data_IF_616468704852
#
_entry.id   IF_616468704852
#
_cell.length_a   1.000
_cell.length_b   1.000
_cell.length_c   1.000
_cell.angle_alpha   90.00
_cell.angle_beta   90.00
_cell.angle_gamma   90.00
#
_symmetry.space_group_name_H-M   'P 1'
#
loop_
_entity.id
_entity.type
_entity.pdbx_description
1 polymer ?
#
# COMPACT_ATOMS: atom_id res chain seq x y z
N UNK A 1 -25.15 34.89 2.13
CA UNK A 1 -24.35 34.67 3.44
C UNK A 1 -23.30 33.67 3.00
N UNK A 2 -22.35 33.65 2.87
CA UNK A 2 -21.56 32.59 1.99
C UNK A 2 -21.01 31.88 3.25
N UNK A 3 -20.62 30.88 3.64
CA UNK A 3 -20.42 29.98 5.00
C UNK A 3 -19.10 29.88 4.59
N UNK A 4 -18.16 30.48 5.47
CA UNK A 4 -16.76 30.56 6.43
C UNK A 4 -16.27 28.62 5.88
N UNK A 5 -15.26 28.04 5.02
CA UNK A 5 -14.74 27.19 5.46
C UNK A 5 -14.69 26.92 7.26
N UNK A 6 -15.59 25.95 7.85
CA UNK A 6 -14.92 25.31 9.06
C UNK A 6 -13.72 24.94 9.31
N UNK A 7 -12.66 25.45 9.69
CA UNK A 7 -10.91 25.68 10.44
C UNK A 7 -11.51 24.11 11.01
N UNK A 8 -10.57 23.21 10.83
CA UNK A 8 -10.44 22.18 11.78
C UNK A 8 -9.17 22.68 12.56
N UNK A 9 -9.83 23.69 13.67
CA UNK A 9 -8.61 24.34 14.16
C UNK A 9 -7.74 23.51 14.67
N UNK A 10 -6.97 22.95 14.64
CA UNK A 10 -5.31 22.07 14.90
C UNK A 10 -4.91 23.04 15.96
N UNK A 11 -5.46 22.71 17.35
CA UNK A 11 -4.98 23.35 18.38
C UNK A 11 -3.14 23.60 18.18
N UNK A 12 -2.43 24.75 18.03
CA UNK A 12 -0.92 24.83 17.82
C UNK A 12 -0.33 24.61 19.28
N UNK A 13 -0.94 24.93 20.42
CA UNK A 13 0.11 24.75 21.33
C UNK A 13 -0.38 23.18 21.75
N UNK A 14 -1.28 21.87 21.55
CA UNK A 14 -1.63 20.93 21.70
C UNK A 14 -0.34 20.53 20.70
N UNK A 15 0.06 20.36 19.61
CA UNK A 15 0.88 20.14 18.71
C UNK A 15 2.41 20.39 19.52
N UNK A 16 2.26 21.61 19.94
CA UNK A 16 4.12 22.01 20.86
C UNK A 16 3.94 20.77 21.98
N UNK A 17 2.76 20.93 22.49
CA UNK A 17 2.66 20.01 24.11
C UNK A 17 3.46 18.76 23.19
N UNK A 18 2.77 17.77 22.61
CA UNK A 18 3.11 16.38 21.56
C UNK A 18 4.58 16.89 21.11
N UNK A 19 5.03 17.75 20.59
CA UNK A 19 6.30 18.05 20.05
C UNK A 19 7.49 17.45 21.40
N UNK A 20 7.07 18.24 22.52
CA UNK A 20 8.27 18.41 23.70
C UNK A 20 7.86 17.12 24.51
N UNK A 21 6.49 16.28 24.04
CA UNK A 21 6.75 14.79 24.59
C UNK A 21 7.48 13.93 23.68
N UNK A 22 7.19 14.44 22.64
CA UNK A 22 8.14 13.17 21.61
C UNK A 22 9.80 12.92 21.71
N UNK A 23 9.97 14.14 22.58
CA UNK A 23 11.53 14.49 22.34
C UNK A 23 11.91 14.00 23.55
N UNK A 24 11.39 14.49 25.16
CA UNK A 24 11.29 14.15 26.24
C UNK A 24 11.20 12.62 26.51
N UNK A 25 10.39 11.87 25.88
CA UNK A 25 10.51 10.47 25.89
C UNK A 25 11.64 9.58 24.91
N UNK A 26 11.94 10.66 23.56
CA UNK A 26 12.99 10.01 23.17
C UNK A 26 11.99 9.20 21.95
N UNK A 27 10.84 8.89 21.81
CA UNK A 27 9.45 8.70 20.89
C UNK A 27 10.07 8.87 19.71
N UNK A 28 9.77 8.10 18.45
CA UNK A 28 9.85 8.35 17.15
C UNK A 28 8.33 8.87 16.74
N UNK A 29 7.35 8.92 17.31
CA UNK A 29 6.33 9.06 17.10
C UNK A 29 5.36 8.86 18.17
N UNK A 30 4.37 10.02 18.06
CA UNK A 30 2.96 9.83 18.56
C UNK A 30 1.64 10.24 18.18
N UNK A 31 0.72 9.86 18.17
CA UNK A 31 -0.94 9.49 17.90
C UNK A 31 -1.61 9.70 18.48
N UNK A 32 -2.36 11.05 18.44
CA UNK A 32 -3.88 11.15 19.54
C UNK A 32 -5.23 11.02 18.36
N UNK A 33 -5.60 10.37 19.09
CA UNK A 33 -6.95 10.32 18.44
C UNK A 33 -8.21 10.72 19.78
N UNK A 34 -9.04 11.65 18.83
CA UNK A 34 -10.35 12.50 19.42
C UNK A 34 -11.25 12.65 18.64
N UNK A 35 -12.15 11.49 19.02
CA UNK A 35 -13.80 11.29 18.14
C UNK A 35 -13.41 11.12 16.60
N UNK A 36 -13.40 12.20 15.83
CA UNK A 36 -13.69 12.22 14.69
C UNK A 36 -12.35 12.39 14.05
N UNK A 37 -11.28 12.87 14.80
CA UNK A 37 -10.53 13.14 14.31
C UNK A 37 -8.78 12.91 15.14
N UNK A 38 -7.65 12.62 14.17
CA UNK A 38 -6.49 11.76 14.40
C UNK A 38 -5.50 13.27 14.16
N UNK A 39 -4.33 13.17 14.86
CA UNK A 39 -3.34 13.87 14.81
C UNK A 39 -1.50 13.38 15.23
N UNK A 40 -0.91 13.20 14.18
CA UNK A 40 0.22 11.89 14.06
C UNK A 40 1.48 12.93 14.47
N UNK A 41 2.22 12.81 15.19
CA UNK A 41 3.45 14.18 14.70
C UNK A 41 4.66 13.52 14.88
N UNK A 42 5.48 12.75 14.31
CA UNK A 42 6.87 12.44 13.96
C UNK A 42 7.76 13.03 13.55
N UNK A 43 8.98 12.31 14.51
CA UNK A 43 10.27 13.17 14.27
C UNK A 43 10.76 13.25 12.58
N UNK A 44 10.33 12.48 11.85
CA UNK A 44 10.75 11.70 10.67
C UNK A 44 11.41 11.17 10.63
N UNK A 45 10.57 9.94 10.29
CA UNK A 45 11.41 9.03 9.48
C UNK A 45 11.71 9.48 7.96
N UNK A 46 12.79 9.64 7.24
CA UNK A 46 13.03 9.64 6.01
C UNK A 46 12.06 9.03 5.49
N UNK A 47 11.07 9.52 4.67
CA UNK A 47 9.81 8.56 3.97
C UNK A 47 10.87 7.94 2.92
N UNK A 48 11.61 6.48 3.24
CA UNK A 48 11.68 5.67 1.86
C UNK A 48 10.60 5.33 1.21
N UNK A 49 10.43 6.40 0.40
CA UNK A 49 9.64 6.01 -0.72
C UNK A 49 10.38 5.17 -1.65
N UNK A 50 9.67 3.82 -1.19
CA UNK A 50 9.71 2.59 -1.91
C UNK A 50 9.46 3.09 -3.30
N UNK A 51 10.43 2.83 -4.24
CA UNK A 51 9.94 2.60 -5.51
C UNK A 51 9.11 1.74 -5.61
N UNK A 52 8.05 2.20 -6.15
CA UNK A 52 7.06 0.52 -6.37
C UNK A 52 7.85 0.14 -7.57
N UNK A 53 8.00 -1.13 -7.53
CA UNK A 53 8.64 -1.67 -8.91
C UNK A 53 7.83 -1.07 -9.99
N UNK A 54 8.69 -0.42 -11.11
CA UNK A 54 7.94 0.02 -11.96
C UNK A 54 6.97 -1.57 -12.84
N UNK A 55 6.13 -1.85 -12.61
CA UNK A 55 5.54 -3.19 -13.43
C UNK A 55 5.98 -2.92 -15.22
N UNK A 56 6.81 -3.76 -15.39
CA UNK A 56 7.48 -4.59 -16.39
C UNK A 56 6.01 -4.49 -17.41
N UNK A 57 5.24 -3.85 -17.82
CA UNK A 57 4.68 -4.36 -19.03
C UNK A 57 5.12 -5.24 -19.72
N UNK A 58 4.05 -6.62 -19.74
CA UNK A 58 4.76 -7.42 -20.13
C UNK A 58 4.80 -7.54 -21.95
N UNK A 59 6.26 -6.89 -22.46
CA UNK A 59 6.13 -7.08 -24.09
C UNK A 59 4.95 -8.17 -25.14
N UNK A 60 4.11 -7.39 -25.56
CA UNK A 60 3.37 -8.08 -26.43
C UNK A 60 3.68 -9.11 -27.11
N UNK A 61 4.25 -10.43 -26.96
CA UNK A 61 4.33 -11.44 -27.55
C UNK A 61 4.06 -11.34 -28.86
N UNK A 62 4.57 -10.76 -29.58
CA UNK A 62 4.43 -11.26 -31.17
C UNK A 62 3.99 -12.58 -31.34
N UNK A 63 3.36 -13.19 -32.06
CA UNK A 63 2.34 -14.21 -32.05
C UNK A 63 4.12 -15.15 -32.48
N UNK A 64 4.60 -16.02 -31.84
CA UNK A 64 5.33 -17.35 -32.63
C UNK A 64 4.47 -18.06 -33.50
N UNK A 65 5.72 -17.77 -34.09
CA UNK A 65 4.63 -18.83 -35.52
C UNK A 65 4.42 -20.19 -35.14
N UNK A 66 2.74 -20.59 -35.04
CA UNK A 66 2.82 -21.71 -34.37
C UNK A 66 3.47 -23.19 -35.54
N UNK A 67 4.22 -23.72 -35.01
CA UNK A 67 4.76 -25.15 -35.00
C UNK A 67 4.30 -26.06 -34.81
N UNK A 68 2.86 -26.22 -36.24
CA UNK A 68 1.71 -27.00 -36.08
C UNK A 68 2.08 -27.93 -35.31
N UNK A 69 1.48 -28.81 -34.29
CA UNK A 69 1.46 -29.83 -33.49
C UNK A 69 1.69 -31.20 -35.20
N UNK A 70 2.90 -31.72 -34.20
CA UNK A 70 3.17 -32.58 -35.17
C UNK A 70 2.38 -33.91 -35.24
N UNK A 71 2.26 -34.44 -36.91
CA UNK A 71 1.29 -35.61 -37.16
C UNK A 71 1.32 -36.65 -36.14
N UNK A 72 0.42 -36.89 -35.27
CA UNK A 72 0.39 -38.19 -34.89
C UNK A 72 0.95 -37.83 -33.40
N UNK A 73 0.42 -36.79 -32.88
CA UNK A 73 0.52 -36.26 -31.67
C UNK A 73 -0.75 -36.81 -30.78
N UNK A 74 -0.83 -37.40 -29.55
CA UNK A 74 -1.57 -37.37 -29.03
C UNK A 74 -1.25 -36.64 -27.74
N UNK A 75 -2.69 -35.74 -27.53
CA UNK A 75 -3.01 -34.74 -26.64
C UNK A 75 -3.18 -35.22 -25.18
N UNK A 76 -2.90 -35.63 -24.43
CA UNK A 76 -2.69 -35.74 -23.24
C UNK A 76 -3.40 -34.79 -22.59
N UNK A 77 -4.72 -34.90 -21.69
CA UNK A 77 -5.41 -34.17 -21.22
C UNK A 77 -4.62 -33.99 -19.74
N UNK A 78 -3.97 -32.85 -19.23
CA UNK A 78 -3.47 -32.34 -18.25
C UNK A 78 -4.53 -32.06 -17.15
N UNK A 79 -4.62 -33.10 -15.99
CA UNK A 79 -5.78 -32.77 -14.95
C UNK A 79 -5.24 -32.20 -13.94
N UNK A 80 -4.65 -30.87 -13.53
CA UNK A 80 -4.49 -30.38 -12.19
C UNK A 80 -5.58 -29.34 -11.46
N UNK A 81 -5.01 -29.26 -10.23
CA UNK A 81 -5.97 -28.72 -9.39
C UNK A 81 -5.73 -27.09 -9.14
N UNK A 82 -5.75 -26.18 -9.85
CA UNK A 82 -5.02 -24.85 -9.35
C UNK A 82 -6.07 -24.05 -8.27
N UNK A 83 -5.65 -23.55 -7.35
CA UNK A 83 -5.66 -23.17 -6.14
C UNK A 83 -5.57 -21.36 -6.67
N UNK A 84 -6.59 -20.74 -6.70
CA UNK A 84 -6.94 -19.63 -6.94
C UNK A 84 -6.68 -18.12 -5.60
N UNK A 85 -6.81 -18.63 -4.30
CA UNK A 85 -6.15 -17.84 -2.84
C UNK A 85 -5.15 -18.99 -1.76
N UNK A 86 -4.97 -18.07 -1.01
CA UNK A 86 -4.09 -18.61 -0.09
C UNK A 86 -4.84 -19.83 1.09
N UNK A 87 -5.03 -21.14 1.32
CA UNK A 87 -5.44 -21.93 2.22
C UNK A 87 -7.20 -21.01 3.18
N UNK A 88 -7.87 -21.87 2.55
CA UNK A 88 -9.23 -21.38 3.45
C UNK A 88 -9.62 -22.07 4.82
N UNK A 89 -8.46 -22.60 5.28
CA UNK A 89 -8.39 -23.00 6.77
C UNK A 89 -7.33 -22.45 7.80
N UNK A 90 -7.22 -20.79 7.57
CA UNK A 90 -6.46 -20.05 8.67
C UNK A 90 -7.51 -18.94 9.04
#
# INVERSE_FOLDING_TARGET
MARSPKATDIDADAVRKLASLLEETGLTEIEYTHDDWSLRVSKGATAVTATAPVAIAPAADAPAAEQGVPAGAVTSPMVGVVYTSPDPES
#
